data_IF_229157246310
#
_entry.id   IF_229157246310
#
_cell.length_a   1.000
_cell.length_b   1.000
_cell.length_c   1.000
_cell.angle_alpha   90.00
_cell.angle_beta   90.00
_cell.angle_gamma   90.00
#
_symmetry.space_group_name_H-M   'P 1'
#
loop_
_entity.id
_entity.type
_entity.pdbx_description
1 polymer ?
#
# COMPACT_ATOMS: atom_id res chain seq x y z
N UNK A 1 -15.50 -0.50 -10.97
CA UNK A 1 -14.06 -0.83 -11.51
C UNK A 1 -12.99 -0.02 -11.32
N UNK A 2 -13.04 1.17 -11.66
CA UNK A 2 -12.05 2.25 -11.93
C UNK A 2 -11.65 2.57 -10.23
N UNK A 3 -12.25 2.52 -9.24
CA UNK A 3 -11.59 2.75 -8.06
C UNK A 3 -10.86 1.87 -7.07
N UNK A 4 -11.38 0.14 -7.41
CA UNK A 4 -10.49 -0.80 -7.84
C UNK A 4 -8.92 -0.82 -8.15
N UNK A 5 -8.85 -0.22 -9.62
CA UNK A 5 -7.99 -0.42 -10.17
C UNK A 5 -6.77 0.52 -9.80
N UNK A 6 -7.81 2.03 -9.18
CA UNK A 6 -6.70 3.12 -8.23
C UNK A 6 -5.80 2.52 -6.99
N UNK A 7 -6.77 1.35 -6.24
CA UNK A 7 -6.02 0.97 -5.03
C UNK A 7 -5.44 -0.09 -5.53
N UNK A 8 -5.53 -0.98 -6.01
CA UNK A 8 -4.12 -1.98 -6.69
C UNK A 8 -3.29 -1.13 -7.49
N UNK A 9 -2.93 -0.31 -8.07
CA UNK A 9 -2.18 1.04 -8.41
C UNK A 9 -1.44 1.40 -6.95
N UNK A 10 -1.61 2.02 -6.34
CA UNK A 10 -1.29 2.17 -5.06
C UNK A 10 -0.49 1.10 -4.24
N UNK A 11 -1.31 0.14 -4.17
CA UNK A 11 -0.55 -0.94 -3.90
C UNK A 11 0.73 -1.55 -4.46
N UNK A 12 0.72 -1.67 -5.82
CA UNK A 12 1.71 -1.88 -6.08
C UNK A 12 2.99 -1.06 -6.59
N UNK A 13 2.58 0.38 -6.12
CA UNK A 13 3.43 1.43 -6.22
C UNK A 13 4.64 1.50 -4.72
N UNK A 14 3.10 1.27 -3.29
CA UNK A 14 4.19 1.35 -2.35
C UNK A 14 4.99 0.05 -1.61
N UNK A 15 4.69 -1.32 -2.91
CA UNK A 15 5.75 -2.57 -3.04
C UNK A 15 6.79 -1.85 -3.22
N UNK A 16 6.38 -1.30 -4.33
CA UNK A 16 8.45 -0.82 -5.19
C UNK A 16 8.87 -0.03 -4.10
N UNK A 17 8.30 1.16 -3.90
CA UNK A 17 9.13 1.71 -3.31
C UNK A 17 9.74 1.49 -1.61
N UNK A 18 9.05 0.60 -0.56
CA UNK A 18 8.94 -0.19 0.17
C UNK A 18 10.27 -0.99 0.18
N UNK A 19 10.62 -1.85 -1.23
CA UNK A 19 12.00 -2.81 -1.48
C UNK A 19 12.84 -1.66 -1.42
N UNK A 20 12.56 -0.61 -1.98
CA UNK A 20 13.71 0.27 -2.20
C UNK A 20 14.52 0.72 -0.67
N UNK A 21 13.60 0.89 0.19
CA UNK A 21 13.64 1.57 1.35
C UNK A 21 14.02 0.41 2.27
N UNK A 22 13.74 -0.67 2.36
CA UNK A 22 14.51 -1.93 2.57
C UNK A 22 15.83 -2.10 2.57
N UNK A 23 16.10 -2.20 1.40
CA UNK A 23 17.42 -1.71 1.57
C UNK A 23 18.76 -0.86 1.93
N UNK A 24 18.36 0.39 1.91
CA UNK A 24 18.74 1.15 3.05
C UNK A 24 19.01 0.90 4.50
N UNK A 25 17.60 0.71 4.76
CA UNK A 25 17.01 0.69 6.23
C UNK A 25 18.89 -0.50 6.53
N UNK A 26 18.17 -1.85 5.77
CA UNK A 26 19.31 -2.96 6.02
C UNK A 26 20.56 -2.33 6.53
N UNK A 27 21.11 -1.79 5.55
CA UNK A 27 22.74 -1.22 5.33
C UNK A 27 23.28 -0.44 6.75
N UNK A 28 21.80 -0.01 7.30
CA UNK A 28 21.84 0.98 8.21
C UNK A 28 22.12 -0.14 9.87
N UNK A 29 20.84 -0.69 9.57
CA UNK A 29 21.07 -1.80 10.31
C UNK A 29 22.29 -2.84 10.84
N UNK A 30 23.04 -2.64 9.69
CA UNK A 30 24.33 -3.87 9.59
C UNK A 30 25.02 -3.12 10.93
N UNK A 31 26.24 -4.30 11.25
CA UNK A 31 27.50 -3.63 11.99
C UNK A 31 27.62 -2.43 11.81
N UNK A 32 28.26 -2.28 10.13
CA UNK A 32 28.83 -0.97 9.47
C UNK A 32 27.99 -0.05 9.90
N UNK A 33 26.69 0.21 9.36
CA UNK A 33 25.49 0.93 9.60
C UNK A 33 25.59 1.30 11.19
N UNK A 34 25.50 0.52 11.91
CA UNK A 34 25.81 1.11 13.65
C UNK A 34 26.53 1.86 13.93
N UNK A 35 27.93 1.34 13.42
CA UNK A 35 28.74 2.25 13.86
C UNK A 35 28.90 3.80 13.31
N UNK A 36 28.71 3.84 12.00
CA UNK A 36 28.69 4.96 11.05
C UNK A 36 27.41 5.80 11.83
N UNK A 37 26.05 5.38 12.40
CA UNK A 37 25.16 6.08 12.93
C UNK A 37 25.49 6.58 14.23
N UNK A 38 26.65 6.02 15.21
CA UNK A 38 27.30 5.98 16.49
C UNK A 38 28.17 7.15 16.49
N UNK A 39 28.63 7.87 15.01
CA UNK A 39 29.45 8.58 15.30
C UNK A 39 29.02 9.58 14.40
N UNK A 40 28.09 9.43 13.63
CA UNK A 40 27.77 10.77 12.73
C UNK A 40 25.92 10.85 12.93
N UNK A 41 25.69 11.90 13.87
CA UNK A 41 24.53 12.47 14.30
C UNK A 41 23.55 12.63 12.72
N UNK A 42 24.19 12.73 11.69
CA UNK A 42 22.86 13.27 10.28
C UNK A 42 23.22 11.85 9.56
N UNK A 43 23.36 10.42 9.57
CA UNK A 43 23.33 9.58 9.32
C UNK A 43 22.15 8.40 10.46
N UNK A 44 22.44 8.79 11.44
CA UNK A 44 21.32 8.56 12.61
C UNK A 44 19.91 8.93 12.18
N UNK A 45 19.92 10.62 11.95
CA UNK A 45 18.88 11.54 11.32
C UNK A 45 18.72 10.70 10.34
N UNK A 46 18.75 10.62 9.19
CA UNK A 46 18.53 9.35 8.05
C UNK A 46 18.26 8.49 8.01
N UNK A 47 18.53 7.39 8.90
CA UNK A 47 17.78 6.30 9.27
C UNK A 47 16.65 6.10 9.86
N UNK A 48 16.23 7.20 11.01
CA UNK A 48 14.92 7.87 11.20
C UNK A 48 13.97 7.94 10.39
N UNK A 49 14.93 9.24 9.59
CA UNK A 49 13.73 9.51 8.19
C UNK A 49 13.56 8.33 7.68
N UNK A 50 14.37 7.63 6.79
CA UNK A 50 14.13 6.32 6.24
C UNK A 50 12.76 5.51 7.07
N UNK A 51 13.02 5.39 8.19
CA UNK A 51 11.87 4.45 8.96
C UNK A 51 10.31 5.24 8.99
N UNK A 52 10.83 6.25 9.48
CA UNK A 52 9.51 7.04 9.25
C UNK A 52 8.83 6.89 7.90
N UNK A 53 9.19 7.29 6.53
CA UNK A 53 9.32 7.11 5.38
C UNK A 53 8.48 5.69 4.87
N UNK A 54 9.06 4.55 5.07
CA UNK A 54 8.81 3.07 5.33
C UNK A 54 7.42 2.89 6.22
N UNK A 55 7.21 3.38 7.18
CA UNK A 55 6.07 3.44 8.00
C UNK A 55 4.78 4.55 7.21
N UNK A 56 5.23 5.23 6.80
CA UNK A 56 4.06 6.23 5.80
C UNK A 56 3.65 4.88 4.70
N UNK A 57 4.88 5.30 4.02
CA UNK A 57 4.23 3.94 2.68
C UNK A 57 3.74 2.33 3.02
N UNK A 58 3.69 2.32 4.20
CA UNK A 58 2.63 0.86 4.84
C UNK A 58 1.49 1.53 5.15
N UNK A 59 1.50 2.47 5.56
CA UNK A 59 0.11 3.19 5.84
C UNK A 59 -0.50 3.46 4.18
N UNK A 60 0.08 3.77 3.23
CA UNK A 60 -0.34 4.06 2.15
C UNK A 60 -1.05 2.64 1.41
N UNK A 61 -0.18 1.84 1.16
CA UNK A 61 -0.40 1.00 0.77
C UNK A 61 -1.90 -0.18 1.37
N UNK A 62 -1.77 0.03 2.65
CA UNK A 62 -3.39 -0.45 3.94
C UNK A 62 -4.67 0.44 3.37
N UNK A 63 -4.44 1.79 2.75
CA UNK A 63 -5.01 2.57 2.44
C UNK A 63 -5.68 2.32 1.08
N UNK A 64 -4.75 1.82 0.27
CA UNK A 64 -5.01 1.31 -1.29
C UNK A 64 -5.89 -0.21 -1.20
N UNK A 65 -5.36 -1.33 -0.33
CA UNK A 65 -5.57 -2.39 0.07
C UNK A 65 -7.16 -1.95 0.80
N UNK A 66 -7.55 -1.30 1.54
CA UNK A 66 -9.16 -0.88 2.10
C UNK A 66 -10.20 -0.55 0.75
N UNK A 67 -9.54 1.12 -0.11
CA UNK A 67 -10.14 1.13 -1.44
C UNK A 67 -10.96 -0.22 -2.40
N UNK A 68 -9.27 -0.99 -2.24
CA UNK A 68 -9.63 -2.05 -3.27
C UNK A 68 -10.53 -2.94 -2.84
N UNK A 69 -10.86 -3.51 -1.91
CA UNK A 69 -11.98 -4.43 -1.09
C UNK A 69 -13.27 -3.59 -1.36
N UNK A 70 -13.27 -2.35 -0.33
CA UNK A 70 -14.52 -1.32 -0.14
C UNK A 70 -15.27 -1.29 -1.69
N UNK A 71 -14.44 -1.02 -2.36
CA UNK A 71 -14.64 -0.80 -3.89
C UNK A 71 -15.66 -2.37 -4.75
N UNK A 72 -14.61 -3.15 -4.65
CA UNK A 72 -15.37 -4.54 -4.56
C UNK A 72 -16.60 -4.99 -4.10
N UNK A 73 -16.31 -4.74 -2.80
CA UNK A 73 -17.97 -5.12 -2.39
C UNK A 73 -19.22 -4.29 -3.00
N UNK A 74 -18.81 -3.20 -3.04
CA UNK A 74 -19.96 -2.30 -4.20
C UNK A 74 -20.53 -2.60 -5.08
N UNK A 75 -18.78 -2.88 -6.03
CA UNK A 75 -19.56 -3.42 -7.49
C UNK A 75 -20.15 -4.85 -7.38
N UNK A 76 -20.06 -6.09 -6.45
CA UNK A 76 -20.29 -7.42 -6.59
C UNK A 76 -21.67 -6.75 -6.33
N UNK A 77 -22.22 -6.44 -5.38
CA UNK A 77 -23.68 -5.20 -4.95
C UNK A 77 -24.42 -5.16 -6.24
N UNK A 78 -23.44 -3.63 -6.97
CA UNK A 78 -24.51 -3.85 -8.18
C UNK A 78 -24.90 -4.58 -9.15
N UNK A 79 -24.37 -5.87 -9.39
CA UNK A 79 -24.47 -6.57 -10.02
C UNK A 79 -25.08 -7.83 -9.74
N UNK A 80 -25.34 -7.68 -8.33
CA UNK A 80 -26.70 -8.96 -7.87
C UNK A 80 -27.70 -8.16 -8.39
N UNK A 81 -27.40 -7.01 -8.16
CA UNK A 81 -29.10 -6.11 -8.22
C UNK A 81 -29.64 -5.95 -9.69
N UNK A 82 -28.66 -5.29 -10.70
CA UNK A 82 -28.77 -5.76 -12.31
C UNK A 82 -28.92 -7.07 -12.48
N UNK A 83 -29.16 -8.20 -11.62
CA UNK A 83 -28.77 -10.10 -12.34
C UNK A 83 -30.66 -9.71 -12.16
N UNK A 84 -30.92 -9.67 -10.48
CA UNK A 84 -32.23 -10.05 -10.25
C UNK A 84 -33.50 -8.66 -10.89
N UNK A 85 -33.21 -7.48 -11.56
CA UNK A 85 -33.81 -7.06 -12.28
C UNK A 85 -34.04 -7.71 -13.61
N UNK A 86 -33.06 -7.97 -14.45
CA UNK A 86 -33.19 -8.73 -15.63
C UNK A 86 -33.82 -9.95 -15.28
N UNK A 87 -33.53 -10.81 -14.49
CA UNK A 87 -34.57 -12.24 -14.50
C UNK A 87 -36.01 -11.29 -14.20
N UNK A 88 -36.52 -10.39 -13.53
CA UNK A 88 -38.23 -9.93 -13.39
C UNK A 88 -38.52 -9.91 -14.40
N UNK A 89 -37.70 -8.89 -14.96
CA UNK A 89 -38.54 -8.46 -16.59
C UNK A 89 -38.58 -9.62 -17.66
N UNK A 90 -37.63 -10.44 -17.39
CA UNK A 90 -37.70 -11.63 -18.81
C UNK A 90 -38.98 -12.62 -18.32
N UNK A 91 -39.50 -12.41 -16.88
CA UNK A 91 -40.68 -13.13 -16.55
C UNK A 91 -41.83 -12.70 -16.64
N UNK A 92 -42.10 -11.47 -17.38
CA UNK A 92 -42.92 -10.53 -17.51
C UNK A 92 -44.06 -10.44 -18.98
#
# INVERSE_FOLDING_TARGET
MLVIIIGIVICAATIIINTGLRQRIEYYESSQGIFVRAINDSAEKEYRELIGERNAMLMMGLSGFITSIGGYGIYREMISKDYMETMKNSDS
#
